data_IF_770056435391
#
_entry.id   IF_770056435391
#
_cell.length_a   1.000
_cell.length_b   1.000
_cell.length_c   1.000
_cell.angle_alpha   90.00
_cell.angle_beta   90.00
_cell.angle_gamma   90.00
#
_symmetry.space_group_name_H-M   'P 1'
#
loop_
_entity.id
_entity.type
_entity.pdbx_description
1 polymer ?
#
# COMPACT_ATOMS: atom_id res chain seq x y z
N UNK A 1 -21.95 21.41 -33.06
CA UNK A 1 -20.52 21.49 -32.88
C UNK A 1 -20.00 20.67 -31.74
N UNK A 2 -20.79 19.28 -31.40
CA UNK A 2 -20.48 18.42 -30.41
C UNK A 2 -20.31 17.08 -31.11
N UNK A 3 -20.31 16.62 -32.29
CA UNK A 3 -19.78 16.09 -32.88
C UNK A 3 -18.86 15.37 -33.20
N UNK A 4 -16.93 16.23 -33.27
CA UNK A 4 -15.96 16.08 -33.02
C UNK A 4 -15.32 15.87 -31.97
N UNK A 5 -15.81 15.50 -31.18
CA UNK A 5 -15.24 15.60 -29.62
C UNK A 5 -15.41 13.71 -29.15
N UNK A 6 -16.54 13.44 -29.59
CA UNK A 6 -16.65 12.18 -29.23
C UNK A 6 -15.72 11.23 -30.53
N UNK A 7 -15.07 11.25 -31.34
CA UNK A 7 -14.39 10.65 -32.67
C UNK A 7 -12.73 10.50 -31.84
N UNK A 8 -12.73 11.12 -30.67
CA UNK A 8 -11.51 11.40 -30.54
C UNK A 8 -11.12 10.34 -29.61
N UNK A 9 -12.14 9.92 -29.14
CA UNK A 9 -11.68 9.30 -27.66
C UNK A 9 -12.48 7.57 -28.04
N UNK A 10 -12.62 7.42 -28.84
CA UNK A 10 -12.86 6.30 -29.58
C UNK A 10 -11.42 5.46 -30.24
N UNK A 11 -10.77 6.93 -30.69
CA UNK A 11 -9.81 6.23 -31.60
C UNK A 11 -8.48 5.98 -30.59
N UNK A 12 -8.69 6.15 -29.27
CA UNK A 12 -7.30 6.12 -28.20
C UNK A 12 -7.19 4.32 -27.55
N UNK A 13 -8.57 3.89 -28.02
CA UNK A 13 -9.16 2.48 -27.67
C UNK A 13 -8.35 1.28 -28.62
N UNK A 14 -7.97 1.64 -29.21
CA UNK A 14 -8.25 1.22 -31.11
C UNK A 14 -6.86 -0.08 -30.77
N UNK A 15 -5.49 0.56 -29.92
CA UNK A 15 -4.23 -0.23 -30.06
C UNK A 15 -3.74 -0.27 -28.84
N UNK A 16 -4.74 -1.14 -28.21
CA UNK A 16 -4.22 -1.52 -26.59
C UNK A 16 -3.81 -2.60 -27.32
N UNK A 17 -2.00 -3.18 -27.62
CA UNK A 17 -1.59 -4.07 -27.40
C UNK A 17 -1.75 -4.75 -26.18
N UNK A 18 -2.27 -5.95 -26.00
CA UNK A 18 -2.03 -6.74 -25.05
C UNK A 18 -0.32 -6.76 -24.34
N UNK A 19 -0.20 -6.25 -23.23
CA UNK A 19 1.35 -6.58 -22.80
C UNK A 19 0.24 -7.50 -21.75
N UNK A 20 0.30 -8.15 -22.38
CA UNK A 20 0.54 -9.07 -20.90
C UNK A 20 0.92 -9.30 -19.71
N UNK A 21 0.93 -8.85 -19.02
CA UNK A 21 1.37 -8.84 -17.61
C UNK A 21 1.86 -10.11 -17.53
N UNK A 22 2.37 -10.81 -17.92
CA UNK A 22 3.21 -12.31 -17.34
C UNK A 22 3.45 -12.67 -16.33
N UNK A 23 2.86 -13.71 -16.14
CA UNK A 23 2.61 -14.29 -14.70
C UNK A 23 4.10 -14.40 -14.31
N UNK A 24 4.17 -14.49 -12.84
CA UNK A 24 5.57 -14.61 -12.77
C UNK A 24 5.53 -14.07 -10.85
N UNK A 25 6.68 -14.02 -10.57
CA UNK A 25 7.48 -13.27 -9.52
C UNK A 25 7.33 -11.68 -9.96
N UNK A 26 7.31 -11.10 -8.73
CA UNK A 26 8.33 -9.64 -8.90
C UNK A 26 8.23 -9.17 -7.49
N UNK A 27 9.22 -8.07 -7.44
CA UNK A 27 10.08 -7.51 -6.11
C UNK A 27 10.18 -6.09 -6.35
N UNK A 28 9.46 -5.36 -5.64
CA UNK A 28 9.35 -3.78 -5.53
C UNK A 28 9.72 -3.41 -4.08
N UNK A 29 9.64 -1.90 -4.43
CA UNK A 29 10.11 -0.89 -2.74
C UNK A 29 9.41 0.17 -3.37
N UNK A 30 8.95 1.07 -2.41
CA UNK A 30 8.31 2.05 -2.16
C UNK A 30 8.05 2.92 -1.04
N UNK A 31 7.43 4.62 -1.18
CA UNK A 31 7.08 4.94 -0.17
C UNK A 31 6.24 5.58 0.48
N UNK A 32 5.45 5.55 0.97
CA UNK A 32 4.26 5.97 1.43
C UNK A 32 3.94 7.23 2.57
N UNK A 33 2.94 7.63 2.58
CA UNK A 33 2.66 8.75 3.91
C UNK A 33 1.79 7.50 4.73
N UNK A 34 2.18 7.83 5.99
CA UNK A 34 1.48 6.75 6.70
C UNK A 34 0.37 7.73 7.81
N UNK A 35 -0.92 8.14 8.14
CA UNK A 35 -1.75 8.89 8.59
C UNK A 35 -1.94 8.06 9.81
N UNK A 36 -1.95 8.44 10.92
CA UNK A 36 -2.64 7.62 12.01
C UNK A 36 -3.28 8.78 12.61
N UNK A 37 -4.75 8.48 13.26
CA UNK A 37 -5.75 9.13 13.71
C UNK A 37 -6.09 8.31 15.02
N UNK A 38 -6.14 9.10 16.10
CA UNK A 38 -6.92 8.44 17.00
C UNK A 38 -7.24 10.02 17.93
N UNK A 39 -8.48 9.23 18.44
CA UNK A 39 -9.70 10.29 19.23
C UNK A 39 -9.20 9.84 20.39
N UNK A 40 -8.51 10.89 21.36
CA UNK A 40 -7.89 10.20 22.77
C UNK A 40 -8.42 11.71 23.55
N UNK A 41 -9.72 11.75 24.08
CA UNK A 41 -9.93 12.90 24.58
C UNK A 41 -9.99 14.86 23.76
N UNK A 42 -10.47 14.67 22.84
CA UNK A 42 -10.83 16.17 22.29
C UNK A 42 -10.01 16.53 21.55
N UNK A 43 -8.60 16.01 21.89
CA UNK A 43 -7.47 16.65 20.91
C UNK A 43 -7.26 14.97 19.45
N UNK A 44 -7.75 15.56 18.37
CA UNK A 44 -7.20 14.69 17.38
C UNK A 44 -5.78 14.86 16.98
N UNK A 45 -4.88 13.13 17.14
CA UNK A 45 -3.81 13.70 16.60
C UNK A 45 -3.62 12.95 15.66
N UNK A 46 -3.28 13.78 14.12
CA UNK A 46 -3.22 13.63 12.80
C UNK A 46 -1.31 13.72 12.73
N UNK A 47 -0.93 12.32 13.14
CA UNK A 47 0.57 12.06 13.03
C UNK A 47 0.89 11.48 11.16
N UNK A 48 1.67 12.64 10.57
CA UNK A 48 1.64 11.93 9.09
C UNK A 48 3.52 11.67 9.50
N UNK A 49 4.02 10.23 8.86
CA UNK A 49 5.21 10.39 8.80
C UNK A 49 4.99 9.34 7.21
N UNK A 50 6.90 9.57 6.71
CA UNK A 50 7.01 8.81 5.87
C UNK A 50 7.16 7.60 5.90
N UNK A 51 6.85 6.20 5.52
CA UNK A 51 6.70 4.92 5.52
C UNK A 51 7.76 4.47 4.26
N UNK A 52 8.41 3.19 4.93
CA UNK A 52 8.94 3.05 3.37
C UNK A 52 8.37 1.58 3.22
N UNK A 53 9.00 0.88 2.06
CA UNK A 53 7.96 -0.34 2.38
C UNK A 53 9.38 -1.47 1.02
N UNK A 54 9.31 -2.44 1.09
CA UNK A 54 9.83 -3.82 0.26
C UNK A 54 8.96 -5.06 0.32
N UNK A 55 8.39 -5.44 -1.06
CA UNK A 55 7.86 -6.72 -0.85
C UNK A 55 8.12 -7.59 -2.10
N UNK A 56 7.63 -8.78 -1.99
CA UNK A 56 7.94 -9.85 -3.29
C UNK A 56 6.50 -10.54 -3.55
N UNK A 57 6.14 -10.65 -4.47
CA UNK A 57 4.86 -11.05 -5.17
C UNK A 57 4.91 -12.19 -5.91
N UNK A 58 3.85 -12.99 -6.39
CA UNK A 58 3.79 -14.09 -7.34
C UNK A 58 1.98 -13.90 -8.21
N UNK A 59 2.36 -13.06 -9.35
CA UNK A 59 1.22 -12.97 -10.11
C UNK A 59 0.65 -14.57 -10.72
N UNK A 60 -0.40 -14.72 -10.58
CA UNK A 60 -1.04 -15.98 -11.81
C UNK A 60 -2.20 -15.73 -12.53
N UNK A 61 -2.35 -15.65 -13.32
CA UNK A 61 -3.65 -15.88 -14.04
C UNK A 61 -4.47 -16.75 -13.79
N UNK A 62 -5.78 -16.81 -13.52
CA UNK A 62 -6.93 -18.24 -13.31
C UNK A 62 -8.04 -17.69 -14.06
N UNK A 63 -8.03 -16.82 -14.47
CA UNK A 63 -9.67 -16.23 -15.08
C UNK A 63 -9.43 -15.42 -16.35
N UNK A 64 -10.08 -15.28 -17.27
CA UNK A 64 -9.97 -14.51 -18.51
C UNK A 64 -9.68 -13.10 -18.62
N UNK A 65 -10.38 -12.28 -17.04
CA UNK A 65 -10.41 -11.15 -16.88
C UNK A 65 -10.00 -10.51 -15.52
N UNK A 66 -9.75 -11.29 -15.26
CA UNK A 66 -8.84 -11.56 -13.44
C UNK A 66 -7.60 -12.05 -13.13
N UNK A 67 -6.77 -11.61 -12.69
CA UNK A 67 -5.63 -12.23 -12.40
C UNK A 67 -5.22 -11.97 -11.05
N UNK A 68 -5.08 -12.68 -10.17
CA UNK A 68 -4.44 -13.46 -8.91
C UNK A 68 -3.29 -12.95 -8.43
N UNK A 69 -3.00 -12.56 -7.29
CA UNK A 69 -1.64 -12.43 -7.01
C UNK A 69 -1.38 -12.55 -5.42
N UNK A 70 -0.10 -12.77 -4.55
CA UNK A 70 -0.11 -13.09 -3.47
C UNK A 70 1.21 -12.36 -3.52
N UNK A 71 1.50 -11.81 -2.08
CA UNK A 71 1.99 -10.61 -1.73
C UNK A 71 2.33 -10.14 -0.69
N UNK A 72 3.93 -10.36 -0.14
CA UNK A 72 4.76 -10.87 1.14
C UNK A 72 5.55 -8.88 1.49
N UNK A 73 5.25 -8.31 2.12
CA UNK A 73 5.86 -7.40 1.98
C UNK A 73 6.37 -7.09 3.94
N UNK A 74 7.38 -5.65 3.99
CA UNK A 74 7.93 -5.12 5.08
C UNK A 74 7.64 -3.62 4.74
N UNK A 75 7.14 -3.43 6.12
CA UNK A 75 7.05 -1.93 6.19
C UNK A 75 7.66 -1.25 7.30
N UNK A 76 8.03 0.21 6.94
CA UNK A 76 8.81 0.71 8.24
C UNK A 76 7.80 1.89 7.98
N UNK A 77 7.03 1.98 9.19
CA UNK A 77 6.19 3.22 9.18
C UNK A 77 6.51 4.97 9.39
N UNK A 78 7.93 4.57 9.88
CA UNK A 78 8.51 6.01 10.26
C UNK A 78 9.03 6.03 11.45
N UNK A 79 9.09 6.77 12.15
CA UNK A 79 8.61 7.47 13.49
C UNK A 79 8.66 8.65 13.99
N UNK A 80 7.01 8.41 14.26
CA UNK A 80 6.83 9.95 14.63
C UNK A 80 6.72 10.32 16.19
N UNK A 81 7.19 11.13 16.20
CA UNK A 81 7.92 11.51 17.40
C UNK A 81 6.81 12.80 17.72
N UNK A 82 6.36 12.64 19.31
CA UNK A 82 5.58 13.52 20.32
C UNK A 82 6.50 14.10 21.23
N UNK A 83 6.01 15.56 21.25
CA UNK A 83 6.23 15.96 23.02
C UNK A 83 5.13 16.25 23.30
N UNK A 84 5.18 15.04 24.60
CA UNK A 84 3.76 15.12 25.76
C UNK A 84 4.40 15.02 26.97
N UNK A 85 4.22 16.26 27.25
CA UNK A 85 4.16 17.10 28.44
C UNK A 85 5.88 17.15 29.40
N UNK A 86 6.39 17.84 27.47
CA UNK A 86 7.49 18.02 27.52
C UNK A 86 8.99 17.14 27.40
N UNK A 87 8.54 15.60 27.17
CA UNK A 87 9.28 14.51 27.07
C UNK A 87 8.78 14.45 25.59
N UNK A 88 9.98 14.04 24.83
CA UNK A 88 9.74 13.48 23.40
C UNK A 88 9.97 11.74 23.32
N UNK A 89 8.77 11.36 22.95
CA UNK A 89 8.45 10.13 23.06
C UNK A 89 8.81 9.62 21.43
N UNK A 90 9.51 8.67 21.32
CA UNK A 90 9.44 8.49 19.89
C UNK A 90 8.82 7.28 19.63
N UNK A 91 8.30 6.65 18.83
CA UNK A 91 7.42 5.62 18.06
C UNK A 91 8.09 4.80 17.41
N UNK A 92 8.38 3.44 17.42
CA UNK A 92 8.77 3.23 15.70
C UNK A 92 8.17 1.90 15.85
N UNK A 93 7.47 1.91 14.78
CA UNK A 93 6.31 1.20 14.55
C UNK A 93 6.76 0.28 12.94
N UNK A 94 6.70 -1.15 12.94
CA UNK A 94 7.00 -2.08 11.71
C UNK A 94 6.27 -3.29 11.76
N UNK A 95 6.28 -3.90 10.54
CA UNK A 95 5.28 -4.91 10.21
C UNK A 95 5.51 -5.62 8.99
N UNK A 96 5.79 -6.92 9.49
CA UNK A 96 5.42 -7.50 8.07
C UNK A 96 4.13 -7.97 7.47
N UNK A 97 3.80 -8.01 6.37
CA UNK A 97 2.31 -8.26 5.66
C UNK A 97 2.19 -9.31 4.66
N UNK A 98 0.65 -10.31 4.59
CA UNK A 98 1.00 -10.77 4.23
C UNK A 98 -0.45 -10.79 2.84
N UNK A 99 -0.65 -10.61 2.05
CA UNK A 99 -2.23 -10.20 1.12
C UNK A 99 -2.28 -11.04 -0.41
N UNK A 100 -3.67 -11.31 -0.41
CA UNK A 100 -4.28 -11.63 -1.66
C UNK A 100 -4.42 -10.46 -2.35
N UNK A 101 -4.14 -10.49 -3.32
CA UNK A 101 -4.72 -8.96 -4.77
C UNK A 101 -5.59 -9.81 -5.65
N UNK A 102 -6.46 -9.24 -6.25
CA UNK A 102 -7.25 -9.09 -6.83
C UNK A 102 -7.05 -8.14 -8.17
N UNK A 103 -7.08 -8.63 -9.17
CA UNK A 103 -6.34 -7.96 -9.97
C UNK A 103 -7.05 -7.78 -11.50
N UNK A 104 -7.60 -6.51 -12.03
CA UNK A 104 -8.00 -6.12 -13.19
C UNK A 104 -7.58 -5.67 -14.16
N UNK A 105 -6.79 -6.34 -15.10
CA UNK A 105 -5.99 -5.76 -16.55
C UNK A 105 -6.48 -5.28 -17.41
N UNK A 106 -6.24 -3.88 -17.56
CA UNK A 106 -6.76 -2.89 -18.56
C UNK A 106 -5.72 -2.69 -19.52
N UNK A 107 -5.17 -3.21 -20.04
CA UNK A 107 -4.11 -2.79 -20.68
C UNK A 107 -2.57 -2.47 -19.42
N UNK A 108 -2.16 -1.29 -20.07
CA UNK A 108 -1.02 -0.39 -19.42
C UNK A 108 -1.46 -0.76 -18.28
N UNK A 109 -2.55 -0.63 -17.56
CA UNK A 109 -2.71 -0.41 -16.19
C UNK A 109 -3.77 -1.29 -15.78
N UNK A 110 -3.39 -1.92 -14.02
CA UNK A 110 -3.80 -2.10 -13.36
C UNK A 110 -5.04 -1.77 -12.52
N UNK A 111 -6.12 -2.32 -12.24
CA UNK A 111 -6.52 -2.06 -11.05
C UNK A 111 -6.62 -2.85 -10.41
N UNK A 112 -6.72 -2.97 -8.89
CA UNK A 112 -6.67 -4.32 -8.31
C UNK A 112 -7.31 -3.49 -6.66
N UNK A 113 -7.65 -4.31 -5.95
CA UNK A 113 -8.02 -4.35 -4.66
C UNK A 113 -6.96 -5.61 -4.29
N UNK A 114 -6.30 -5.37 -3.04
CA UNK A 114 -6.01 -5.85 -1.89
C UNK A 114 -6.06 -6.20 -0.30
N UNK A 115 -5.87 -7.47 0.04
CA UNK A 115 -6.67 -7.75 1.52
C UNK A 115 -5.72 -9.14 1.90
N UNK A 116 -5.22 -8.34 3.50
CA UNK A 116 -4.59 -9.55 4.18
C UNK A 116 -4.62 -9.29 5.85
N UNK A 117 -3.09 -9.92 6.73
CA UNK A 117 -2.82 -9.25 7.89
C UNK A 117 -1.84 -8.70 7.85
N UNK A 118 -1.54 -8.09 8.74
CA UNK A 118 -0.03 -7.32 8.96
C UNK A 118 0.23 -7.77 10.38
N UNK A 119 1.60 -8.26 10.38
CA UNK A 119 2.08 -8.26 11.98
C UNK A 119 3.05 -7.30 12.48
N UNK A 120 2.48 -6.75 12.98
CA UNK A 120 3.28 -5.36 13.38
C UNK A 120 3.95 -5.29 14.94
N UNK A 121 5.26 -4.48 15.41
CA UNK A 121 5.15 -4.63 16.11
C UNK A 121 5.96 -2.97 16.66
N UNK A 122 5.12 -2.53 17.88
CA UNK A 122 5.48 -1.28 17.73
C UNK A 122 6.33 -1.33 19.17
N UNK A 123 7.69 -0.37 19.04
CA UNK A 123 8.26 0.20 20.38
C UNK A 123 8.30 1.46 20.62
N UNK A 124 7.36 2.07 21.76
CA UNK A 124 7.88 3.53 22.49
C UNK A 124 9.12 3.65 23.74
N UNK A 125 9.60 4.47 22.64
CA UNK A 125 10.88 5.04 23.99
C UNK A 125 10.53 6.04 24.78
N UNK A 126 10.68 6.50 26.08
CA UNK A 126 10.03 7.91 26.33
C UNK A 126 12.13 8.15 26.96
N UNK A 127 13.53 7.22 26.38
CA UNK A 127 14.48 7.79 26.97
C UNK A 127 14.99 6.80 28.47
N UNK A 128 14.05 6.48 29.08
CA UNK A 128 14.44 5.56 30.44
C UNK A 128 13.74 4.49 30.42
N UNK A 129 12.72 4.00 29.57
CA UNK A 129 12.07 3.05 29.51
C UNK A 129 11.70 2.57 28.54
N UNK A 130 11.78 1.40 27.58
CA UNK A 130 11.14 0.95 25.94
C UNK A 130 9.80 -0.25 26.50
N UNK A 131 8.67 0.35 25.67
CA UNK A 131 7.49 -0.40 25.87
C UNK A 131 7.54 -1.36 24.30
N UNK A 132 7.40 -2.46 24.61
CA UNK A 132 6.69 -2.92 22.92
C UNK A 132 5.40 -3.77 23.12
N UNK A 133 4.69 -3.54 22.43
CA UNK A 133 4.02 -4.41 21.52
C UNK A 133 3.95 -4.89 20.37
N UNK A 134 2.75 -5.78 20.19
CA UNK A 134 3.01 -6.67 18.84
C UNK A 134 1.09 -7.20 18.61
N UNK A 135 1.19 -7.13 17.90
CA UNK A 135 -0.23 -7.79 16.87
C UNK A 135 -0.27 -8.39 15.62
N UNK A 136 -1.57 -8.68 15.72
CA UNK A 136 -1.77 -9.20 13.98
C UNK A 136 -3.21 -8.61 13.38
N UNK A 137 -3.45 -7.94 12.70
CA UNK A 137 -4.37 -7.42 12.10
C UNK A 137 -4.92 -7.44 10.87
N UNK A 138 -6.10 -7.51 10.45
CA UNK A 138 -6.14 -7.34 8.97
C UNK A 138 -6.18 -6.04 8.38
N UNK A 139 -6.22 -6.33 7.11
CA UNK A 139 -5.54 -5.08 6.34
C UNK A 139 -6.46 -4.78 4.90
N UNK A 140 -6.65 -3.88 4.14
CA UNK A 140 -7.61 -3.90 2.64
C UNK A 140 -6.66 -2.62 2.45
N UNK A 141 -6.82 -2.54 0.87
CA UNK A 141 -6.50 -1.25 0.19
C UNK A 141 -6.64 -1.65 -1.51
N UNK A 142 -6.75 -0.70 -2.10
CA UNK A 142 -7.25 -0.52 -3.18
C UNK A 142 -5.93 0.17 -4.08
N UNK A 143 -5.79 0.06 -5.19
CA UNK A 143 -4.01 0.65 -5.85
C UNK A 143 -4.46 0.40 -7.71
N UNK A 144 -3.39 1.05 -8.32
CA UNK A 144 -3.39 1.37 -9.85
C UNK A 144 -1.93 0.87 -10.04
N UNK A 145 -1.69 0.23 -11.14
CA UNK A 145 -0.75 0.11 -11.50
C UNK A 145 -0.65 0.38 -13.17
N UNK A 146 0.78 0.50 -12.92
CA UNK A 146 0.64 0.88 -14.57
C UNK A 146 2.71 0.12 -15.04
N UNK A 147 2.32 -0.54 -16.17
CA UNK A 147 3.53 -1.31 -16.38
C UNK A 147 4.11 -0.75 -17.73
N UNK A 148 5.19 -0.75 -17.80
CA UNK A 148 6.43 -0.72 -19.27
C UNK A 148 6.92 -1.81 -19.00
N UNK A 149 6.68 -3.11 -20.15
CA UNK A 149 7.10 -4.13 -20.40
C UNK A 149 7.52 -5.01 -18.73
N UNK A 150 9.02 -5.04 -18.32
CA UNK A 150 9.25 -5.17 -16.84
C UNK A 150 9.43 -4.22 -15.74
N UNK A 151 8.97 -3.28 -15.83
CA UNK A 151 8.91 -2.33 -14.49
C UNK A 151 7.38 -1.95 -14.83
N UNK A 152 7.12 -1.65 -13.51
CA UNK A 152 5.61 -1.04 -12.87
C UNK A 152 5.73 0.02 -11.96
N UNK A 153 5.17 1.03 -11.89
CA UNK A 153 4.49 1.30 -11.34
C UNK A 153 3.33 1.49 -10.62
N UNK A 154 3.08 1.42 -8.92
CA UNK A 154 1.70 1.58 -8.41
C UNK A 154 1.80 2.57 -7.19
N UNK A 155 0.68 3.37 -7.07
CA UNK A 155 -0.17 3.93 -6.30
C UNK A 155 -0.92 3.36 -5.43
N UNK A 156 -0.82 3.29 -4.53
CA UNK A 156 -1.80 2.11 -3.38
C UNK A 156 -2.42 2.72 -2.17
N UNK A 157 -3.41 2.78 -1.82
CA UNK A 157 -4.40 3.12 -0.62
C UNK A 157 -4.71 1.72 0.40
N UNK A 158 -4.09 1.92 1.74
CA UNK A 158 -4.14 0.82 2.67
C UNK A 158 -4.69 1.82 3.50
N UNK A 159 -6.07 0.84 4.17
CA UNK A 159 -6.30 0.71 5.60
C UNK A 159 -6.40 -0.54 6.33
N UNK A 160 -5.61 -0.10 7.80
CA UNK A 160 -5.09 -0.75 8.69
C UNK A 160 -6.03 -1.31 10.07
N UNK A 161 -6.79 -2.22 10.50
CA UNK A 161 -7.57 -2.01 11.52
C UNK A 161 -6.68 -2.80 12.91
N UNK A 162 -6.17 -1.69 13.04
CA UNK A 162 -5.60 -2.02 14.26
C UNK A 162 -6.06 -2.34 15.79
N UNK A 163 -6.39 -2.70 16.28
CA UNK A 163 -6.95 -2.98 17.71
C UNK A 163 -6.79 -1.47 18.56
N UNK A 164 -7.72 -1.20 18.95
CA UNK A 164 -6.44 0.36 20.02
C UNK A 164 -6.33 1.40 19.11
N UNK A 165 -6.63 1.70 18.27
CA UNK A 165 -6.25 2.82 17.50
C UNK A 165 -7.51 2.70 16.51
N UNK A 166 -8.15 4.12 16.42
CA UNK A 166 -9.56 4.17 15.72
C UNK A 166 -9.19 4.71 13.90
N UNK A 167 -7.97 4.66 13.40
CA UNK A 167 -7.80 4.35 11.96
C UNK A 167 -6.56 4.99 11.95
N UNK A 168 -5.60 3.81 10.55
CA UNK A 168 -4.37 4.05 10.56
C UNK A 168 -4.51 3.87 9.13
N UNK A 169 -4.42 4.63 8.21
CA UNK A 169 -4.27 4.85 6.25
C UNK A 169 -2.80 4.73 6.25
N UNK A 170 -2.74 4.77 4.40
CA UNK A 170 -1.30 4.49 4.43
C UNK A 170 -1.34 5.11 2.83
N UNK A 171 -1.02 6.06 2.64
CA UNK A 171 -1.02 6.38 0.76
C UNK A 171 0.66 5.80 0.32
N UNK A 172 0.64 5.19 -1.06
CA UNK A 172 2.09 4.68 -1.35
C UNK A 172 2.44 4.74 -2.69
N UNK A 173 2.72 5.02 -3.06
CA UNK A 173 3.77 5.30 -4.24
C UNK A 173 5.31 3.93 -4.62
N UNK A 174 5.04 2.81 -5.44
CA UNK A 174 5.95 1.94 -5.66
C UNK A 174 6.19 1.60 -6.73
N UNK A 175 7.85 1.46 -6.83
CA UNK A 175 8.28 0.74 -8.31
C UNK A 175 8.39 -1.15 -8.36
N UNK A 176 7.95 -1.35 -9.25
CA UNK A 176 8.56 -2.63 -9.06
C UNK A 176 8.91 -3.41 -10.30
N UNK A 177 9.72 -4.66 -10.09
CA UNK A 177 10.25 -5.10 -11.58
C UNK A 177 9.46 -6.85 -11.80
N UNK A 178 8.89 -7.29 -12.85
CA UNK A 178 8.95 -8.37 -12.81
C UNK A 178 9.66 -9.68 -13.46
N UNK A 179 9.78 -10.71 -13.39
CA UNK A 179 10.42 -11.31 -14.15
C UNK A 179 10.11 -12.37 -15.10
#
# INVERSE_FOLDING_TARGET
>A
MNALRITFLTLLLGSVAQVNAADGFYIGAGIGLATVRDDVNTETLDADDAAYRGFIGWRFASVPIIDLAVEGAYTDFGKPSQTLAGRNVEYNLRGASLAGLLILPLGPVDLYGKGGVLSWRLEASDGTATQKRSGSDPFYGVGLGFYLWKVGFRAEYERFQVKDVDRVEMFSVNALFQF
#
